data_IF_311545047923
#
_entry.id   IF_311545047923
#
_cell.length_a   1.000
_cell.length_b   1.000
_cell.length_c   1.000
_cell.angle_alpha   90.00
_cell.angle_beta   90.00
_cell.angle_gamma   90.00
#
_symmetry.space_group_name_H-M   'P 1'
#
loop_
_entity.id
_entity.type
_entity.pdbx_description
1 polymer ?
#
# COMPACT_ATOMS: atom_id res chain seq x y z
N UNK A 1 -1.87 -13.31 11.27
CA UNK A 1 -1.92 -14.10 10.44
C UNK A 1 -3.29 -13.54 10.05
N UNK A 2 -3.59 -12.96 8.10
CA UNK A 2 -4.36 -12.64 8.17
C UNK A 2 -5.88 -14.39 7.91
N UNK A 3 -7.13 -13.50 8.26
CA UNK A 3 -8.09 -14.67 8.51
C UNK A 3 -8.75 -15.11 7.44
N UNK A 4 -8.57 -14.85 5.89
CA UNK A 4 -9.37 -14.71 4.95
C UNK A 4 -8.69 -16.32 4.00
N UNK A 5 -9.43 -16.73 3.61
CA UNK A 5 -9.41 -17.65 2.49
C UNK A 5 -10.25 -17.97 1.23
N UNK A 6 -9.51 -18.21 -0.08
CA UNK A 6 -9.79 -18.15 -1.09
C UNK A 6 -12.04 -18.73 -1.17
N UNK A 7 -12.87 -18.32 -1.11
CA UNK A 7 -14.01 -18.28 -1.40
C UNK A 7 -14.96 -17.62 0.07
N UNK A 8 -14.25 -17.08 0.62
CA UNK A 8 -14.87 -16.46 1.61
C UNK A 8 -15.60 -14.73 1.32
N UNK A 9 -16.82 -14.42 1.91
CA UNK A 9 -17.55 -13.31 1.24
C UNK A 9 -17.70 -12.15 2.28
N UNK A 10 -16.71 -11.38 1.66
CA UNK A 10 -15.82 -9.80 2.95
C UNK A 10 -17.08 -8.42 1.75
N UNK A 11 -16.67 -7.75 2.89
CA UNK A 11 -16.75 -6.39 2.84
C UNK A 11 -15.89 -5.82 2.14
N UNK A 12 -15.17 -4.71 1.17
CA UNK A 12 -13.78 -4.19 0.98
C UNK A 12 -14.13 -2.60 1.13
N UNK A 13 -13.08 -1.78 1.96
CA UNK A 13 -12.66 -0.94 2.00
C UNK A 13 -12.87 0.34 1.11
N UNK A 14 -13.59 1.08 0.46
CA UNK A 14 -13.32 2.21 -0.39
C UNK A 14 -12.69 3.42 -0.02
N UNK A 15 -11.98 4.49 -0.42
CA UNK A 15 -11.52 5.36 0.02
C UNK A 15 -11.94 6.41 -0.63
N UNK A 16 -13.01 7.40 -0.19
CA UNK A 16 -13.49 8.38 -1.77
C UNK A 16 -12.45 9.66 -0.71
N UNK A 17 -11.98 10.40 -1.95
CA UNK A 17 -11.57 11.87 -1.71
C UNK A 17 -12.47 12.94 -1.24
N UNK A 18 -12.82 13.05 -0.11
CA UNK A 18 -13.62 14.32 0.23
C UNK A 18 -12.78 15.44 -0.02
N UNK A 19 -13.02 16.74 -0.34
CA UNK A 19 -12.42 17.91 -0.36
C UNK A 19 -11.73 18.77 0.82
N UNK A 20 -11.81 17.78 2.50
CA UNK A 20 -11.26 18.26 3.36
C UNK A 20 -10.43 16.93 4.21
N UNK A 21 -9.37 17.27 4.55
CA UNK A 21 -8.13 16.57 5.22
C UNK A 21 -8.52 15.27 6.09
N UNK A 22 -9.34 14.35 5.55
CA UNK A 22 -9.60 13.44 6.62
C UNK A 22 -9.78 12.12 5.71
N UNK A 23 -9.54 11.00 5.91
CA UNK A 23 -9.73 9.54 4.75
C UNK A 23 -10.65 9.08 5.20
N UNK A 24 -11.98 9.28 4.34
CA UNK A 24 -13.70 8.78 4.85
C UNK A 24 -12.86 6.92 4.26
N UNK A 25 -13.21 5.98 5.38
CA UNK A 25 -13.69 4.60 4.80
C UNK A 25 -14.57 4.61 4.49
N UNK A 26 -15.25 3.69 3.04
CA UNK A 26 -16.54 3.46 3.29
C UNK A 26 -16.27 1.62 2.48
N UNK A 27 -17.34 0.59 3.34
CA UNK A 27 -17.62 -0.49 3.26
C UNK A 27 -18.45 -0.67 1.84
N UNK A 28 -17.88 -1.03 1.11
CA UNK A 28 -18.45 -1.55 -0.14
C UNK A 28 -18.43 -3.07 -0.19
N UNK A 29 -20.16 -3.50 -1.07
CA UNK A 29 -20.20 -4.55 -1.05
C UNK A 29 -19.73 -6.04 -0.51
N UNK A 30 -20.97 -6.58 -0.35
CA UNK A 30 -20.52 -8.52 -0.49
C UNK A 30 -19.59 -8.70 -2.15
N UNK A 31 -17.99 -8.51 -1.77
CA UNK A 31 -17.31 -9.64 -2.47
C UNK A 31 -16.63 -10.93 -1.97
N UNK A 32 -16.44 -11.23 -3.05
CA UNK A 32 -15.85 -12.77 -2.79
C UNK A 32 -14.28 -12.77 -3.26
N UNK A 33 -13.56 -13.68 -2.19
CA UNK A 33 -12.08 -13.43 -2.13
C UNK A 33 -11.78 -15.24 -3.00
N UNK A 34 -11.73 -13.88 -4.58
CA UNK A 34 -10.83 -14.82 -5.43
C UNK A 34 -9.49 -15.43 -5.93
N UNK A 35 -8.64 -14.92 -4.97
CA UNK A 35 -7.10 -15.37 -5.31
C UNK A 35 -6.36 -14.74 -4.00
N UNK A 36 -5.23 -15.50 -3.72
CA UNK A 36 -4.42 -14.94 -2.64
C UNK A 36 -2.77 -14.70 -3.24
N UNK A 37 -2.33 -13.60 -3.27
CA UNK A 37 -0.99 -12.82 -3.59
C UNK A 37 -0.02 -12.90 -2.61
N UNK A 38 -0.84 -12.62 -1.20
CA UNK A 38 0.07 -12.71 -0.20
C UNK A 38 -0.81 -13.72 1.16
N UNK A 39 -0.17 -13.57 2.31
CA UNK A 39 -1.09 -13.55 3.60
C UNK A 39 -1.88 -12.42 3.97
N UNK A 40 -1.36 -11.31 3.19
CA UNK A 40 -2.05 -9.99 3.75
C UNK A 40 -2.29 -9.59 2.28
N UNK A 41 -2.69 -10.22 1.25
CA UNK A 41 -3.14 -9.70 -0.04
C UNK A 41 -4.02 -10.29 -0.48
N UNK A 42 -4.98 -9.88 -1.05
CA UNK A 42 -6.20 -10.71 -1.36
C UNK A 42 -7.21 -10.13 -2.79
N UNK A 43 -7.04 -10.80 -3.95
CA UNK A 43 -7.92 -10.20 -4.98
C UNK A 43 -9.29 -10.76 -4.24
N UNK A 44 -10.33 -9.49 -4.26
CA UNK A 44 -11.81 -10.03 -4.31
C UNK A 44 -12.26 -9.76 -5.88
N UNK A 45 -13.40 -10.43 -5.78
CA UNK A 45 -14.41 -10.34 -7.10
C UNK A 45 -15.87 -9.79 -6.15
N UNK A 46 -16.00 -8.24 -6.59
CA UNK A 46 -17.86 -7.72 -6.45
C UNK A 46 -18.84 -8.86 -7.18
N UNK A 47 -19.22 -9.23 -6.54
CA UNK A 47 -20.45 -10.52 -6.63
C UNK A 47 -21.34 -9.53 -7.55
N UNK A 48 -22.09 -7.86 -7.58
CA UNK A 48 -23.17 -7.63 -7.96
C UNK A 48 -22.16 -6.84 -9.66
N UNK A 49 -21.62 -6.78 -9.71
CA UNK A 49 -20.26 -6.03 -10.59
C UNK A 49 -19.61 -6.78 -11.43
N UNK A 50 -19.24 -8.39 -10.96
CA UNK A 50 -17.79 -8.89 -11.62
C UNK A 50 -16.89 -8.31 -11.62
N UNK A 51 -16.62 -7.30 -11.12
CA UNK A 51 -15.43 -6.30 -10.88
C UNK A 51 -14.19 -6.82 -10.21
N UNK A 52 -13.33 -7.45 -10.54
CA UNK A 52 -12.13 -7.76 -9.34
C UNK A 52 -10.96 -6.68 -9.41
N UNK A 53 -10.60 -6.57 -7.59
CA UNK A 53 -9.58 -5.56 -7.59
C UNK A 53 -9.15 -6.30 -6.36
N UNK A 54 -7.45 -5.84 -5.78
CA UNK A 54 -6.91 -6.02 -5.45
C UNK A 54 -6.77 -5.19 -4.13
N UNK A 55 -7.09 -6.06 -2.58
CA UNK A 55 -7.23 -5.44 -1.21
C UNK A 55 -5.89 -5.99 -0.14
N UNK A 56 -6.11 -5.09 0.14
CA UNK A 56 -4.88 -5.60 1.70
C UNK A 56 -5.93 -6.59 2.83
N UNK A 57 -5.31 -7.17 3.74
CA UNK A 57 -6.41 -7.55 4.35
C UNK A 57 -7.33 -6.70 5.61
N UNK A 58 -6.23 -5.59 6.47
CA UNK A 58 -7.21 -4.95 6.88
C UNK A 58 -8.04 -3.77 5.94
N UNK A 59 -8.29 -3.84 4.79
CA UNK A 59 -9.46 -3.47 4.09
C UNK A 59 -10.08 -4.06 3.58
N UNK A 60 -10.41 -5.44 4.34
CA UNK A 60 -11.01 -6.48 4.23
C UNK A 60 -12.12 -6.84 5.43
N UNK A 61 -13.39 -7.30 5.55
CA UNK A 61 -14.10 -7.66 6.76
C UNK A 61 -15.21 -8.35 6.31
N UNK A 62 -15.14 -9.92 7.31
CA UNK A 62 -15.91 -10.63 6.96
C UNK A 62 -17.21 -10.08 6.42
N UNK A 63 -18.30 -11.07 5.62
CA UNK A 63 -19.51 -10.54 5.45
C UNK A 63 -20.55 -11.11 6.50
N UNK A 64 -20.82 -10.30 7.33
CA UNK A 64 -21.94 -10.99 8.30
C UNK A 64 -23.10 -10.12 8.24
N UNK A 65 -23.84 -9.93 8.37
CA UNK A 65 -25.22 -9.37 8.70
C UNK A 65 -25.54 -8.00 9.79
N UNK A 66 -24.45 -8.39 10.26
CA UNK A 66 -24.31 -7.65 11.60
C UNK A 66 -23.26 -6.69 11.75
N UNK A 67 -22.35 -6.57 10.66
CA UNK A 67 -21.21 -5.97 10.35
C UNK A 67 -21.38 -4.43 10.26
N UNK A 68 -21.99 -4.08 9.62
CA UNK A 68 -22.75 -3.01 9.28
C UNK A 68 -21.93 -1.50 9.72
N UNK A 69 -21.09 -1.56 10.84
CA UNK A 69 -21.06 -0.08 11.62
C UNK A 69 -19.13 -0.73 11.79
N UNK A 70 -18.35 -1.15 11.47
CA UNK A 70 -16.99 -1.06 11.62
C UNK A 70 -16.45 0.77 11.26
N UNK A 71 -15.99 1.03 12.04
CA UNK A 71 -15.57 2.67 11.87
C UNK A 71 -14.06 2.70 12.08
N UNK A 72 -14.08 3.73 11.64
CA UNK A 72 -12.63 4.49 10.58
C UNK A 72 -11.26 4.20 11.97
N UNK A 73 -11.98 4.25 13.31
CA UNK A 73 -10.39 3.75 14.63
C UNK A 73 -10.25 2.56 14.62
N UNK A 74 -10.79 1.07 13.88
CA UNK A 74 -10.62 0.23 13.73
C UNK A 74 -9.27 -0.11 13.05
N UNK A 75 -9.49 0.52 11.68
CA UNK A 75 -9.30 0.53 10.73
C UNK A 75 -7.49 0.76 10.70
N UNK A 76 -7.39 1.99 11.68
CA UNK A 76 -6.37 2.67 11.92
C UNK A 76 -5.43 2.17 12.64
N UNK A 77 -6.40 1.20 13.46
CA UNK A 77 -5.03 0.77 14.69
C UNK A 77 -4.39 -0.90 14.01
N UNK A 78 -5.82 -0.89 12.76
CA UNK A 78 -5.17 -2.34 12.38
C UNK A 78 -3.76 -1.84 11.38
N UNK A 79 -4.22 -0.77 10.80
CA UNK A 79 -3.28 0.20 9.91
C UNK A 79 -1.65 -0.14 10.40
N UNK A 80 -1.66 0.74 12.04
CA UNK A 80 -0.75 0.76 12.54
C UNK A 80 0.19 -0.50 12.90
N UNK A 81 -0.39 -1.56 13.17
CA UNK A 81 -0.01 -3.06 13.51
C UNK A 81 1.05 -3.43 12.26
N UNK A 82 2.41 -2.83 12.61
CA UNK A 82 3.78 -2.91 11.31
C UNK A 82 4.38 -4.25 11.23
N UNK A 83 3.54 -4.61 10.57
CA UNK A 83 4.05 -6.50 9.84
C UNK A 83 3.26 -6.71 8.62
N UNK A 84 2.84 -5.90 7.58
CA UNK A 84 2.53 -6.65 6.57
C UNK A 84 2.42 -5.31 5.26
N UNK A 85 2.78 -3.85 5.14
CA UNK A 85 2.57 -3.41 3.87
C UNK A 85 3.59 -3.88 2.54
N UNK A 86 3.01 -3.94 1.40
CA UNK A 86 3.83 -4.65 0.12
C UNK A 86 4.10 -3.36 -0.46
N UNK A 87 5.27 -3.28 -0.84
CA UNK A 87 5.15 -2.29 -2.34
C UNK A 87 4.98 -2.68 -2.96
N UNK A 88 4.18 -1.82 -4.19
CA UNK A 88 3.72 -1.88 -5.35
C UNK A 88 4.78 -1.60 -6.37
N UNK A 89 4.96 0.03 -6.10
CA UNK A 89 5.79 0.32 -6.78
C UNK A 89 6.58 1.86 -6.03
N UNK A 90 7.90 2.10 -6.76
CA UNK A 90 8.40 3.36 -6.37
C UNK A 90 8.22 3.99 -7.11
N UNK A 91 7.23 5.63 -7.07
CA UNK A 91 7.40 6.39 -8.20
C UNK A 91 8.38 7.71 -8.38
N UNK A 92 8.23 8.31 -6.84
CA UNK A 92 9.30 9.97 -6.48
C UNK A 92 10.38 9.50 -5.79
N UNK A 93 11.13 10.56 -5.89
CA UNK A 93 12.39 10.80 -4.99
C UNK A 93 12.21 12.39 -4.68
N UNK A 94 12.80 12.33 -3.34
CA UNK A 94 12.50 13.69 -3.01
C UNK A 94 13.62 13.36 -1.97
N UNK A 95 13.84 14.90 -1.57
CA UNK A 95 14.95 15.04 -0.27
C UNK A 95 14.32 15.80 0.70
N UNK A 96 13.65 14.97 1.97
CA UNK A 96 13.43 16.29 3.03
C UNK A 96 14.29 16.95 3.51
N UNK A 97 14.34 18.45 3.57
CA UNK A 97 14.94 19.28 4.51
C UNK A 97 14.33 19.21 5.98
N UNK A 98 13.64 18.75 6.30
CA UNK A 98 13.48 18.40 7.19
C UNK A 98 13.65 17.79 8.48
N UNK A 99 13.73 16.61 7.78
CA UNK A 99 13.87 15.47 8.51
C UNK A 99 15.47 15.27 8.07
N UNK A 100 16.24 15.84 6.92
CA UNK A 100 17.28 15.84 6.44
C UNK A 100 17.56 14.20 6.30
N UNK A 101 16.93 13.85 5.22
CA UNK A 101 16.88 12.71 4.52
C UNK A 101 16.29 12.39 3.30
N UNK A 102 16.89 11.60 2.55
CA UNK A 102 16.55 10.66 0.86
C UNK A 102 14.86 10.19 1.71
N UNK A 103 14.13 10.33 0.85
CA UNK A 103 12.60 9.59 0.62
C UNK A 103 12.38 9.14 -0.82
N UNK A 104 11.31 8.17 -0.87
CA UNK A 104 10.77 7.60 -1.81
C UNK A 104 9.63 7.38 -1.61
N UNK A 105 8.82 8.11 -2.88
CA UNK A 105 7.20 7.68 -2.58
C UNK A 105 7.06 6.53 -2.86
N UNK A 106 6.35 5.76 -2.26
CA UNK A 106 6.09 4.44 -1.98
C UNK A 106 4.39 4.26 -2.56
N UNK A 107 4.23 3.81 -3.56
CA UNK A 107 2.70 3.38 -3.79
C UNK A 107 2.23 1.53 -3.38
N UNK A 108 1.54 1.49 -2.14
CA UNK A 108 1.60 0.34 -1.32
C UNK A 108 0.16 -0.37 -2.29
N UNK A 109 0.64 -1.59 -2.00
CA UNK A 109 -0.37 -3.17 -2.92
C UNK A 109 -1.04 -3.35 -2.23
N UNK A 110 -2.91 -2.72 -3.09
CA UNK A 110 -3.88 -3.10 -2.16
C UNK A 110 -4.34 -1.99 -1.30
N UNK A 111 -3.90 -0.93 -1.80
CA UNK A 111 -4.08 0.09 -0.74
C UNK A 111 -4.34 1.68 -2.11
N UNK A 112 -5.19 2.71 -1.85
CA UNK A 112 -5.51 3.57 -2.84
C UNK A 112 -4.33 4.88 -3.18
N UNK A 113 -4.48 5.16 -4.19
CA UNK A 113 -3.38 6.93 -4.62
C UNK A 113 -2.88 7.25 -3.56
N UNK A 114 -4.28 7.64 -2.49
CA UNK A 114 -4.27 8.83 -1.74
C UNK A 114 -3.03 8.55 -0.23
N UNK A 115 -3.42 7.10 -0.08
CA UNK A 115 -2.50 6.20 0.66
C UNK A 115 -1.07 6.32 0.24
N UNK A 116 -0.24 6.51 -1.01
CA UNK A 116 1.36 6.44 -0.88
C UNK A 116 1.53 7.61 0.21
N UNK A 117 3.00 7.04 0.22
CA UNK A 117 3.65 7.71 1.52
C UNK A 117 4.79 8.01 1.32
N UNK A 118 5.34 9.30 2.02
CA UNK A 118 6.91 9.15 1.40
C UNK A 118 7.79 8.66 2.48
N UNK A 119 8.35 7.41 2.05
CA UNK A 119 9.12 6.45 3.09
C UNK A 119 11.09 7.18 2.86
N UNK A 120 11.74 6.52 4.34
CA UNK A 120 13.40 6.93 3.74
C UNK A 120 13.43 5.74 3.23
N UNK A 121 14.86 6.11 2.80
CA UNK A 121 15.49 5.41 1.69
C UNK A 121 15.99 4.19 2.78
N UNK A 122 16.42 4.91 3.65
CA UNK A 122 17.26 3.39 4.60
C UNK A 122 16.33 2.08 4.88
N UNK A 123 15.13 2.41 5.16
CA UNK A 123 14.51 1.49 5.49
C UNK A 123 13.97 0.40 4.37
N UNK A 124 13.58 1.50 3.06
CA UNK A 124 13.14 0.68 1.89
C UNK A 124 14.39 -0.31 1.18
N UNK A 125 16.16 0.35 2.01
CA UNK A 125 16.83 -0.53 1.62
C UNK A 125 17.40 -1.87 2.24
N UNK A 126 16.67 -1.54 3.82
CA UNK A 126 16.38 -2.91 4.68
C UNK A 126 15.73 -3.75 4.02
N UNK A 127 14.31 -3.21 3.80
CA UNK A 127 13.31 -3.97 3.54
C UNK A 127 13.02 -4.70 1.91
N UNK A 128 13.26 -3.62 1.00
CA UNK A 128 12.86 -3.98 -0.77
C UNK A 128 14.34 -3.69 -1.18
N UNK A 129 15.73 -3.74 -1.00
CA UNK A 129 16.79 -3.12 -1.74
C UNK A 129 16.74 -3.50 -3.53
N UNK A 130 16.46 -4.36 -3.93
CA UNK A 130 16.09 -4.85 -5.47
C UNK A 130 15.39 -3.75 -6.18
N UNK A 131 14.13 -3.69 -5.11
CA UNK A 131 12.77 -2.70 -5.83
C UNK A 131 13.53 -0.79 -6.17
N UNK A 132 14.61 -0.68 -4.34
CA UNK A 132 15.08 0.88 -4.75
C UNK A 132 16.61 0.49 -5.93
N UNK A 133 17.07 -0.25 -6.06
CA UNK A 133 17.91 -0.53 -6.90
C UNK A 133 17.11 -0.36 -8.67
N UNK A 134 16.32 -1.02 -9.06
CA UNK A 134 15.95 -1.11 -10.32
C UNK A 134 14.89 0.21 -10.23
N UNK A 135 14.45 1.22 -9.41
CA UNK A 135 13.89 2.30 -9.56
C UNK A 135 15.27 3.66 -9.74
N UNK A 136 15.99 3.62 -8.99
CA UNK A 136 17.44 4.00 -9.24
C UNK A 136 18.35 3.79 -10.49
N UNK A 137 18.19 2.57 -11.05
CA UNK A 137 18.71 2.28 -12.52
C UNK A 137 17.80 2.62 -13.78
N UNK A 138 16.65 2.82 -13.39
CA UNK A 138 15.68 3.57 -14.23
C UNK A 138 15.32 5.15 -14.43
N UNK A 139 16.07 5.49 -12.99
CA UNK A 139 15.90 7.31 -13.41
C UNK A 139 17.61 7.61 -13.11
N UNK A 140 18.18 7.02 -13.32
CA UNK A 140 19.69 7.59 -13.14
C UNK A 140 20.00 8.52 -14.18
N UNK A 141 19.21 9.46 -14.59
CA UNK A 141 19.48 10.68 -15.05
C UNK A 141 18.76 12.18 -14.47
N UNK A 142 18.17 11.29 -13.52
CA UNK A 142 16.98 12.67 -11.87
C UNK A 142 18.34 12.81 -11.15
N UNK A 143 18.61 14.02 -10.95
CA UNK A 143 19.51 14.44 -10.03
C UNK A 143 19.07 13.86 -8.71
N UNK A 144 17.68 14.10 -8.39
CA UNK A 144 17.27 13.59 -6.62
C UNK A 144 17.80 12.48 -6.73
N UNK A 145 17.62 11.12 -7.89
CA UNK A 145 17.98 10.17 -7.92
C UNK A 145 19.28 9.97 -7.98
N UNK A 146 20.16 10.69 -8.45
CA UNK A 146 21.04 10.73 -8.47
C UNK A 146 22.32 10.92 -7.31
N UNK A 147 22.03 12.17 -6.35
CA UNK A 147 22.43 12.14 -5.20
C UNK A 147 22.02 11.28 -3.98
N UNK A 148 20.10 10.75 -4.07
CA UNK A 148 20.38 9.37 -3.61
C UNK A 148 21.30 8.56 -3.62
N UNK A 149 21.14 7.70 -4.45
CA UNK A 149 22.19 6.55 -4.76
C UNK A 149 23.70 6.80 -4.64
N UNK A 150 24.31 8.20 -4.63
CA UNK A 150 24.97 8.71 -4.05
C UNK A 150 25.53 8.90 -2.57
N UNK A 151 24.74 9.32 -1.96
CA UNK A 151 24.43 9.25 -0.81
C UNK A 151 24.13 8.23 0.19
N UNK A 152 23.72 7.11 -0.47
CA UNK A 152 23.28 5.65 -0.22
C UNK A 152 23.98 4.78 -0.56
N UNK A 153 25.02 4.66 -1.56
CA UNK A 153 26.01 3.51 -1.93
C UNK A 153 24.67 2.73 -3.13
N UNK A 154 24.00 3.23 -3.27
CA UNK A 154 23.21 2.55 -4.42
C UNK A 154 24.17 2.24 -5.91
N UNK A 155 24.25 1.29 -6.02
CA UNK A 155 24.60 1.49 -8.07
C UNK A 155 23.72 1.37 -9.33
N UNK A 156 23.88 2.49 -9.71
CA UNK A 156 23.01 3.27 -11.03
C UNK A 156 24.28 2.54 -12.07
N UNK A 157 24.77 2.32 -12.19
CA UNK A 157 25.42 2.21 -13.28
C UNK A 157 25.14 0.65 -13.89
N UNK A 158 24.23 0.75 -14.23
CA UNK A 158 23.84 -0.53 -15.25
C UNK A 158 24.13 0.26 -16.93
#
# INVERSE_FOLDING_TARGET
MAQFAIGDYVLYADVWNHRRSKLRVKWCGPARVVDTSSNWVFTIENLLTGESRVAHASRLNFYADSDLGVTEDLLAHVAHNSEGHVVEELREARYDKTAKTHQLLVKWRGLGELETSWEPVHNLLEDVPSLVKKFAAKHKRDPLVKALADAHGVDISG
#
